data_IF_763488402673
#
_entry.id   IF_763488402673
#
_cell.length_a   1.000
_cell.length_b   1.000
_cell.length_c   1.000
_cell.angle_alpha   90.00
_cell.angle_beta   90.00
_cell.angle_gamma   90.00
#
_symmetry.space_group_name_H-M   'P 1'
#
loop_
_entity.id
_entity.type
_entity.pdbx_description
1 polymer ?
#
# COMPACT_ATOMS: atom_id res chain seq x y z
N UNK A 1 4.22 40.27 -58.19
CA UNK A 1 2.74 39.77 -58.42
C UNK A 1 2.44 39.58 -56.53
N UNK A 2 1.49 39.82 -56.10
CA UNK A 2 1.84 39.84 -54.29
C UNK A 2 0.47 38.93 -53.85
N UNK A 3 1.61 38.01 -53.31
CA UNK A 3 0.22 37.36 -52.57
C UNK A 3 -0.37 37.87 -51.26
N UNK A 4 -1.34 38.30 -50.77
CA UNK A 4 -1.48 38.03 -49.61
C UNK A 4 -1.48 36.81 -48.55
N UNK A 5 -1.33 36.99 -47.47
CA UNK A 5 -1.34 36.04 -46.26
C UNK A 5 -2.40 36.81 -45.41
N UNK A 6 -3.68 35.95 -45.24
CA UNK A 6 -4.48 36.65 -44.69
C UNK A 6 -4.12 35.78 -42.90
N UNK A 7 -3.86 36.75 -41.87
CA UNK A 7 -3.03 36.09 -40.61
C UNK A 7 -4.88 36.56 -39.87
N UNK A 8 -5.55 35.14 -39.60
CA UNK A 8 -7.04 35.60 -38.55
C UNK A 8 -6.14 35.48 -36.71
N UNK A 9 -6.35 36.82 -37.08
CA UNK A 9 -6.09 37.13 -35.69
C UNK A 9 -7.58 36.43 -34.30
N UNK A 10 -6.64 35.20 -33.54
CA UNK A 10 -7.67 34.52 -32.56
C UNK A 10 -7.78 35.87 -31.32
N UNK A 11 -8.59 36.42 -31.02
CA UNK A 11 -8.68 37.20 -30.36
C UNK A 11 -8.96 36.20 -28.63
N UNK A 12 -8.56 35.95 -27.88
CA UNK A 12 -8.81 34.70 -26.86
C UNK A 12 -8.77 35.91 -25.49
N UNK A 13 -10.15 36.21 -25.88
CA UNK A 13 -10.61 36.72 -24.17
C UNK A 13 -10.68 35.86 -23.03
N UNK A 14 -9.61 35.53 -22.48
CA UNK A 14 -9.47 34.72 -21.27
C UNK A 14 -9.72 36.29 -20.19
N UNK A 15 -11.12 35.39 -19.54
CA UNK A 15 -11.05 36.32 -18.14
C UNK A 15 -10.72 35.96 -17.37
N UNK A 16 -9.63 37.17 -16.82
CA UNK A 16 -8.51 36.98 -15.53
C UNK A 16 -9.27 36.63 -14.31
N UNK A 17 -10.26 36.76 -13.88
CA UNK A 17 -10.99 36.30 -12.64
C UNK A 17 -11.30 34.85 -12.49
N UNK A 18 -11.44 33.84 -13.48
CA UNK A 18 -11.72 32.72 -13.29
C UNK A 18 -10.26 32.12 -13.29
N UNK A 19 -9.23 32.41 -13.79
CA UNK A 19 -7.94 32.08 -13.58
C UNK A 19 -7.39 32.01 -12.16
N UNK A 20 -7.67 33.11 -11.59
CA UNK A 20 -7.63 33.65 -10.47
C UNK A 20 -8.00 32.88 -9.55
N UNK A 21 -9.69 32.83 -9.32
CA UNK A 21 -10.43 31.44 -8.44
C UNK A 21 -10.08 30.50 -8.50
N UNK A 22 -9.11 29.30 -9.98
CA UNK A 22 -8.79 28.33 -9.79
C UNK A 22 -7.94 28.71 -9.19
N UNK A 23 -6.88 29.53 -9.67
CA UNK A 23 -5.96 29.65 -8.75
C UNK A 23 -5.35 29.75 -7.24
N UNK A 24 -6.41 30.25 -6.83
CA UNK A 24 -6.63 29.86 -5.01
C UNK A 24 -7.07 29.26 -4.71
N UNK A 25 -8.23 28.23 -5.11
CA UNK A 25 -8.85 27.18 -4.44
C UNK A 25 -8.32 26.18 -4.72
N UNK A 26 -7.25 25.84 -5.62
CA UNK A 26 -6.14 25.01 -5.78
C UNK A 26 -5.20 25.56 -5.44
N UNK A 27 -4.69 26.13 -3.94
CA UNK A 27 -3.49 26.46 -3.58
C UNK A 27 -3.96 26.22 -1.67
N UNK A 28 -5.26 26.71 -1.49
CA UNK A 28 -5.98 25.56 -0.53
C UNK A 28 -6.43 24.65 -0.47
N UNK A 29 -6.58 23.82 -1.31
CA UNK A 29 -6.36 22.41 -1.23
C UNK A 29 -5.54 21.21 -1.03
N UNK A 30 -4.27 22.15 -1.26
CA UNK A 30 -3.14 21.72 -2.00
C UNK A 30 -2.07 21.92 -0.41
N UNK A 31 -2.58 22.90 0.63
CA UNK A 31 -1.78 23.31 1.81
C UNK A 31 -2.55 22.13 2.75
N UNK A 32 -3.89 21.99 2.39
CA UNK A 32 -4.46 21.03 3.68
C UNK A 32 -3.98 19.57 3.89
N UNK A 33 -3.62 19.50 2.62
CA UNK A 33 -3.25 18.17 2.77
C UNK A 33 -1.51 17.70 3.05
N UNK A 34 -1.03 18.72 2.74
CA UNK A 34 0.23 18.63 3.59
C UNK A 34 0.03 18.76 5.35
N UNK A 35 -0.92 19.77 5.65
CA UNK A 35 -1.22 20.42 6.84
C UNK A 35 -1.69 19.02 7.67
N UNK A 36 -2.66 18.02 7.10
CA UNK A 36 -3.09 16.93 7.59
C UNK A 36 -2.22 16.09 7.60
N UNK A 37 -1.33 15.65 6.56
CA UNK A 37 -0.16 14.64 6.49
C UNK A 37 1.02 14.98 7.59
N UNK A 38 1.29 16.09 7.95
CA UNK A 38 2.57 16.57 8.23
C UNK A 38 1.94 16.66 10.48
N UNK A 39 0.60 16.74 10.63
CA UNK A 39 -0.25 16.29 11.98
C UNK A 39 -0.68 14.60 11.95
N UNK A 40 -0.35 14.10 11.02
CA UNK A 40 -0.73 12.54 11.22
C UNK A 40 0.44 10.99 11.05
N UNK A 41 1.14 12.06 10.86
CA UNK A 41 2.40 11.34 10.76
C UNK A 41 2.87 11.32 12.52
N UNK A 42 3.28 12.35 13.00
CA UNK A 42 2.98 12.49 14.45
C UNK A 42 2.49 11.94 15.59
N UNK A 43 1.55 11.19 15.10
CA UNK A 43 0.88 9.89 15.99
C UNK A 43 1.12 8.49 15.61
N UNK A 44 1.93 8.30 16.92
CA UNK A 44 1.97 7.14 16.56
C UNK A 44 1.15 5.82 16.33
N UNK A 45 1.19 5.15 15.53
CA UNK A 45 0.14 3.93 15.19
C UNK A 45 0.62 2.25 14.88
N UNK A 46 2.03 2.30 15.13
CA UNK A 46 2.72 1.11 14.83
C UNK A 46 1.66 -0.03 14.74
N UNK A 47 1.63 -0.96 14.30
CA UNK A 47 0.96 -2.29 14.25
C UNK A 47 1.94 -3.58 15.05
N UNK A 48 1.74 -4.92 15.19
CA UNK A 48 2.28 -5.44 15.82
C UNK A 48 2.08 -7.08 15.06
N UNK A 49 3.41 -7.51 14.72
CA UNK A 49 2.91 -8.99 14.47
C UNK A 49 2.95 -10.03 15.50
N UNK A 50 3.20 -9.83 16.60
CA UNK A 50 3.12 -10.36 17.88
C UNK A 50 1.59 -10.54 18.65
N UNK A 51 0.81 -9.29 17.41
CA UNK A 51 -0.99 -9.91 18.29
C UNK A 51 -1.27 -10.53 18.03
N UNK A 52 -2.05 -10.62 18.35
CA UNK A 52 -3.35 -11.68 18.29
C UNK A 52 -4.87 -11.23 18.13
N UNK A 53 -4.95 -9.71 18.40
CA UNK A 53 -5.94 -8.59 18.41
C UNK A 53 -6.15 -8.14 17.49
N UNK A 54 -6.92 -7.66 16.88
CA UNK A 54 -7.35 -6.70 15.89
C UNK A 54 -8.43 -5.12 17.23
N UNK A 55 -7.70 -4.02 16.93
CA UNK A 55 -6.64 -3.54 16.33
C UNK A 55 -5.06 -3.97 17.24
N UNK A 56 -4.43 -4.97 16.37
CA UNK A 56 -2.83 -5.13 16.89
C UNK A 56 -2.14 -4.24 17.97
N UNK A 57 -2.47 -3.16 18.03
CA UNK A 57 -2.21 -2.13 19.22
C UNK A 57 -3.18 -1.22 19.45
N UNK A 58 -3.60 -0.94 20.78
CA UNK A 58 -3.91 0.33 20.69
C UNK A 58 -4.10 1.69 20.71
N UNK A 59 -2.48 1.82 20.41
CA UNK A 59 -2.58 3.44 19.64
C UNK A 59 -3.05 3.81 18.58
N UNK A 60 -3.39 2.79 17.82
CA UNK A 60 -4.13 3.33 16.53
C UNK A 60 -5.20 3.82 16.50
N UNK A 61 -5.91 3.65 17.96
CA UNK A 61 -7.09 4.13 18.12
C UNK A 61 -7.05 6.33 18.56
N UNK A 62 -5.74 6.14 18.67
CA UNK A 62 -5.79 8.03 18.62
C UNK A 62 -5.74 8.53 17.16
N UNK A 63 -5.64 7.79 16.12
CA UNK A 63 -5.65 8.27 15.14
C UNK A 63 -7.25 8.47 14.58
N UNK A 64 -7.73 7.05 14.45
CA UNK A 64 -9.15 6.76 14.26
C UNK A 64 -9.85 7.69 14.95
N UNK A 65 -9.72 8.19 16.40
CA UNK A 65 -10.89 9.31 16.84
C UNK A 65 -10.48 10.32 16.80
N UNK A 66 -9.46 10.88 16.38
CA UNK A 66 -9.19 12.41 16.12
C UNK A 66 -9.77 12.28 13.94
N UNK A 67 -9.51 11.33 13.33
CA UNK A 67 -10.39 10.98 11.84
C UNK A 67 -11.90 11.31 11.83
N UNK A 68 -12.40 10.66 13.18
CA UNK A 68 -14.07 10.67 13.75
C UNK A 68 -14.14 12.14 14.10
N UNK A 69 -13.65 12.53 14.69
CA UNK A 69 -13.67 14.19 15.20
C UNK A 69 -13.66 15.28 14.12
N UNK A 70 -12.62 15.11 13.02
CA UNK A 70 -12.56 15.62 12.27
C UNK A 70 -13.32 15.25 10.82
N UNK A 71 -14.28 14.06 10.63
CA UNK A 71 -15.39 13.82 10.02
C UNK A 71 -16.30 14.51 10.59
N UNK A 72 -16.62 14.84 11.49
CA UNK A 72 -17.89 15.05 12.07
C UNK A 72 -17.90 16.82 12.14
N UNK A 73 -16.79 17.17 12.43
CA UNK A 73 -16.08 18.93 12.36
C UNK A 73 -16.50 19.20 10.85
N UNK A 74 -16.60 18.30 9.31
CA UNK A 74 -16.21 19.29 8.23
C UNK A 74 -17.89 18.52 7.87
N UNK A 75 -18.79 18.14 8.51
CA UNK A 75 -20.08 17.41 7.80
C UNK A 75 -20.56 16.09 7.39
N UNK A 76 -19.26 15.31 7.28
CA UNK A 76 -19.49 14.13 6.77
C UNK A 76 -20.68 13.35 7.56
N UNK A 77 -21.72 12.24 7.02
CA UNK A 77 -22.56 12.24 7.15
C UNK A 77 -22.61 10.45 7.59
N UNK A 78 -23.17 9.90 8.17
CA UNK A 78 -23.49 8.34 8.17
C UNK A 78 -21.66 7.64 9.34
N UNK A 79 -21.28 8.29 9.98
CA UNK A 79 -20.10 8.21 10.57
C UNK A 79 -20.25 7.21 11.32
N UNK A 80 -19.31 6.08 11.49
CA UNK A 80 -19.65 4.87 11.92
C UNK A 80 -17.90 4.49 12.78
N UNK A 81 -17.57 4.36 13.95
CA UNK A 81 -16.42 4.17 14.17
C UNK A 81 -16.49 2.53 15.17
N UNK A 82 -16.64 1.29 14.56
CA UNK A 82 -16.30 0.15 15.14
C UNK A 82 -14.65 0.75 16.13
N UNK A 83 -14.77 0.68 17.61
CA UNK A 83 -14.27 0.69 18.98
C UNK A 83 -13.26 -0.69 19.26
N UNK A 84 -14.31 -1.81 18.71
CA UNK A 84 -13.98 -3.22 18.92
C UNK A 84 -12.48 -3.36 18.30
N UNK A 85 -12.80 -3.56 16.94
CA UNK A 85 -11.43 -3.12 15.78
C UNK A 85 -11.37 -2.36 15.01
N UNK A 86 -11.70 -0.92 15.24
CA UNK A 86 -10.64 0.20 14.85
C UNK A 86 -10.90 0.28 13.49
N UNK A 87 -12.35 -0.25 12.92
CA UNK A 87 -12.46 0.97 11.55
C UNK A 87 -13.24 2.18 11.68
N UNK A 88 -13.24 3.00 11.19
CA UNK A 88 -13.64 4.33 10.52
C UNK A 88 -14.71 4.35 9.32
N UNK A 89 -15.68 4.58 9.10
CA UNK A 89 -16.62 4.58 7.95
C UNK A 89 -16.99 6.15 8.03
N UNK A 90 -16.93 6.49 6.92
CA UNK A 90 -17.74 8.10 6.78
C UNK A 90 -18.83 8.21 5.33
N UNK A 91 -19.44 8.76 5.66
CA UNK A 91 -20.07 9.41 3.83
C UNK A 91 -20.46 10.81 3.55
N UNK A 92 -19.60 10.93 2.22
CA UNK A 92 -19.73 12.08 1.57
C UNK A 92 -20.96 12.12 0.77
N UNK A 93 -22.17 13.03 1.61
CA UNK A 93 -23.35 12.92 0.49
C UNK A 93 -22.92 13.27 -1.05
N UNK A 94 -23.70 12.51 -2.10
CA UNK A 94 -24.09 13.13 -3.66
C UNK A 94 -24.24 14.48 -3.64
N UNK A 95 -23.51 14.42 -4.32
CA UNK A 95 -24.02 16.26 -5.04
C UNK A 95 -25.01 16.25 -6.03
N UNK A 96 -25.86 17.32 -5.87
CA UNK A 96 -27.66 17.46 -6.18
C UNK A 96 -27.82 16.86 -7.84
N UNK A 97 -28.49 15.95 -7.72
CA UNK A 97 -28.55 15.39 -9.33
C UNK A 97 -27.70 13.96 -9.64
N UNK A 98 -27.17 13.56 -8.44
CA UNK A 98 -26.18 12.98 -8.64
C UNK A 98 -26.34 11.47 -7.90
N UNK A 99 -28.07 11.19 -7.11
CA UNK A 99 -27.98 10.63 -6.01
C UNK A 99 -27.96 9.20 -6.71
N UNK A 100 -28.51 8.95 -7.48
CA UNK A 100 -28.40 7.56 -8.51
C UNK A 100 -26.83 6.94 -9.40
N UNK A 101 -26.28 7.88 -8.50
CA UNK A 101 -24.64 7.65 -9.68
C UNK A 101 -24.11 6.15 -8.47
N UNK A 102 -23.06 5.98 -8.98
CA UNK A 102 -22.51 4.47 -8.51
C UNK A 102 -22.35 4.72 -7.12
N UNK A 103 -22.29 4.10 -6.14
CA UNK A 103 -21.09 5.08 -4.80
C UNK A 103 -20.14 4.22 -4.80
N UNK A 104 -19.13 5.12 -4.83
CA UNK A 104 -17.54 4.70 -4.44
C UNK A 104 -17.20 5.33 -3.37
N UNK A 105 -15.80 4.04 -3.01
CA UNK A 105 -15.33 3.95 -1.94
C UNK A 105 -13.94 4.27 -1.74
N UNK A 106 -13.10 5.10 -0.83
CA UNK A 106 -11.60 5.31 -0.89
C UNK A 106 -11.40 4.69 0.51
N UNK A 107 -10.46 4.20 0.30
CA UNK A 107 -9.83 3.19 1.59
C UNK A 107 -8.37 3.92 1.98
N UNK A 108 -7.83 3.86 2.82
CA UNK A 108 -6.26 4.02 3.87
C UNK A 108 -6.32 3.70 4.65
N UNK A 109 -4.86 3.06 5.21
CA UNK A 109 -5.10 2.43 6.40
C UNK A 109 -4.45 3.33 7.32
N UNK A 110 -4.50 2.95 8.98
CA UNK A 110 -4.21 4.30 9.66
C UNK A 110 -2.73 3.93 10.51
N UNK A 111 -2.50 2.14 10.27
CA UNK A 111 -0.94 1.88 10.95
C UNK A 111 -0.06 2.33 10.62
N UNK A 112 0.97 1.97 11.12
CA UNK A 112 2.41 1.68 10.22
C UNK A 112 3.39 0.64 10.03
N UNK A 113 4.22 0.33 9.40
CA UNK A 113 4.81 -0.94 9.33
C UNK A 113 5.34 -0.91 10.80
N UNK A 114 6.04 -2.61 11.34
CA UNK A 114 6.54 -2.67 12.75
C UNK A 114 8.17 -2.55 12.55
N UNK A 115 8.12 -2.42 10.91
CA UNK A 115 9.88 -2.86 10.60
C UNK A 115 10.77 -1.48 11.12
N UNK A 116 10.43 -0.11 11.28
CA UNK A 116 11.02 1.15 11.92
C UNK A 116 9.95 1.74 12.85
N UNK A 117 10.25 1.82 13.91
CA UNK A 117 9.87 2.87 14.98
C UNK A 117 9.21 4.02 14.35
N UNK A 118 8.05 4.46 14.57
CA UNK A 118 7.24 6.20 14.52
C UNK A 118 7.00 6.60 15.53
N UNK A 119 7.73 6.10 16.61
CA UNK A 119 7.61 7.14 17.53
C UNK A 119 8.25 8.15 17.81
N UNK A 120 7.31 9.55 18.04
CA UNK A 120 8.20 10.85 18.18
C UNK A 120 8.43 11.05 16.63
N UNK A 121 7.92 10.75 15.21
CA UNK A 121 8.33 11.30 14.15
C UNK A 121 8.45 12.86 14.04
N UNK A 122 9.75 13.06 13.45
CA UNK A 122 10.02 14.54 13.44
C UNK A 122 10.09 15.22 11.81
N UNK A 123 8.68 15.18 11.02
CA UNK A 123 8.99 15.68 9.85
C UNK A 123 9.39 16.75 9.61
N UNK A 124 9.77 17.42 8.31
CA UNK A 124 10.87 18.58 7.54
C UNK A 124 10.38 18.38 6.35
N UNK A 125 10.14 19.59 5.73
CA UNK A 125 10.20 19.64 4.46
C UNK A 125 11.73 20.32 3.94
N UNK A 126 11.87 19.48 2.57
CA UNK A 126 13.02 19.55 1.86
C UNK A 126 12.80 20.58 0.65
N UNK A 127 12.85 21.83 1.04
CA UNK A 127 12.03 22.48 0.02
C UNK A 127 13.37 22.47 -1.50
N UNK A 128 12.33 22.50 -2.17
CA UNK A 128 13.33 22.33 -4.01
C UNK A 128 14.82 21.77 -3.59
N UNK A 129 14.47 20.77 -3.72
CA UNK A 129 15.42 19.76 -3.76
C UNK A 129 16.33 19.51 -4.89
N UNK A 130 17.66 19.65 -4.60
CA UNK A 130 18.56 20.17 -5.52
C UNK A 130 19.22 18.87 -6.26
N UNK A 131 18.95 17.89 -5.95
CA UNK A 131 19.25 16.78 -6.48
C UNK A 131 20.47 15.75 -5.86
N UNK A 132 20.71 16.03 -4.60
CA UNK A 132 22.12 16.15 -3.71
C UNK A 132 21.18 14.86 -2.52
N UNK A 133 22.49 14.09 -2.19
CA UNK A 133 22.50 13.77 -1.21
C UNK A 133 21.64 14.10 0.34
N UNK A 134 20.65 13.89 0.88
CA UNK A 134 19.70 14.17 1.94
C UNK A 134 20.54 14.13 3.23
N UNK A 135 20.78 14.78 3.84
CA UNK A 135 21.49 14.62 5.52
C UNK A 135 20.31 14.58 6.02
N UNK A 136 19.76 13.95 6.83
CA UNK A 136 18.27 13.66 7.65
C UNK A 136 18.93 13.99 9.09
N UNK A 137 19.95 13.63 9.58
CA UNK A 137 20.59 13.78 11.29
C UNK A 137 22.34 13.91 11.06
N UNK A 138 23.20 14.91 11.41
CA UNK A 138 24.09 15.31 11.33
C UNK A 138 24.45 14.20 12.27
N UNK A 139 23.79 14.18 13.46
CA UNK A 139 24.64 14.01 14.78
C UNK A 139 25.03 12.01 14.63
N UNK A 140 23.64 11.86 14.21
CA UNK A 140 24.03 10.11 14.05
C UNK A 140 24.39 9.84 12.36
N UNK A 141 24.72 11.05 11.52
CA UNK A 141 25.11 10.34 10.41
C UNK A 141 24.53 10.15 9.32
N UNK A 142 23.19 10.17 9.32
CA UNK A 142 22.30 9.50 8.60
C UNK A 142 21.76 10.33 7.12
N UNK A 143 22.15 9.86 6.38
CA UNK A 143 22.15 10.51 5.07
C UNK A 143 21.42 8.90 4.39
N UNK A 144 20.39 10.03 3.45
CA UNK A 144 19.87 9.97 2.04
C UNK A 144 20.65 9.92 1.06
N UNK A 145 21.46 8.70 0.28
CA UNK A 145 22.10 8.94 -0.80
C UNK A 145 21.68 9.09 -2.06
N UNK A 146 21.79 9.45 -3.13
CA UNK A 146 21.35 8.98 -4.58
C UNK A 146 22.18 8.15 -4.99
N UNK A 147 22.89 7.39 -4.49
CA UNK A 147 23.57 6.58 -5.27
C UNK A 147 22.83 4.93 -4.65
N UNK A 148 22.16 5.27 -3.26
CA UNK A 148 21.75 4.11 -2.65
C UNK A 148 20.31 4.24 -3.10
N UNK A 149 19.46 5.75 -3.54
CA UNK A 149 17.94 5.66 -3.63
C UNK A 149 17.72 6.38 -4.85
N UNK A 150 18.31 5.99 -5.81
CA UNK A 150 18.42 6.88 -7.40
C UNK A 150 17.48 7.24 -7.81
N UNK A 151 15.96 7.04 -7.06
CA UNK A 151 14.54 7.32 -7.37
C UNK A 151 14.32 8.68 -7.39
N UNK A 152 15.11 9.19 -5.86
CA UNK A 152 15.19 10.73 -5.67
C UNK A 152 15.23 11.83 -6.80
N UNK A 153 16.00 11.02 -7.60
CA UNK A 153 16.41 12.30 -9.18
C UNK A 153 15.47 12.54 -9.66
N UNK A 154 13.96 11.82 -9.75
CA UNK A 154 12.80 12.43 -10.63
C UNK A 154 12.51 13.61 -9.96
N UNK A 155 12.82 13.72 -8.30
CA UNK A 155 12.36 14.82 -7.93
C UNK A 155 12.62 16.02 -7.65
N UNK A 156 13.94 16.07 -8.37
CA UNK A 156 14.85 17.33 -8.39
C UNK A 156 13.87 18.64 -8.89
N UNK A 157 13.87 19.88 -8.10
CA UNK A 157 12.83 20.96 -7.73
C UNK A 157 11.87 20.76 -7.34
N UNK A 158 11.54 19.91 -6.63
CA UNK A 158 9.81 19.04 -5.91
C UNK A 158 10.70 19.64 -4.52
N UNK A 159 9.27 19.65 -3.26
CA UNK A 159 9.53 19.55 -2.06
C UNK A 159 9.77 18.30 -1.48
N UNK A 160 10.36 18.10 -0.79
CA UNK A 160 10.33 16.45 -0.15
C UNK A 160 9.64 16.66 1.33
N UNK A 161 9.31 15.71 1.85
CA UNK A 161 9.17 15.77 3.82
C UNK A 161 9.57 14.26 3.39
N UNK A 162 10.63 14.76 4.61
CA UNK A 162 11.71 13.47 5.18
C UNK A 162 11.53 13.50 7.19
N UNK A 163 12.00 12.79 7.36
CA UNK A 163 12.64 12.38 9.14
C UNK A 163 13.57 13.09 9.39
N UNK A 164 13.61 12.56 10.80
CA UNK A 164 15.81 12.78 10.72
C UNK A 164 16.28 11.17 10.66
N UNK A 165 15.41 10.58 10.55
CA UNK A 165 16.02 9.14 9.92
C UNK A 165 16.00 8.23 11.20
N UNK A 166 15.70 8.66 12.65
CA UNK A 166 15.41 7.96 13.84
C UNK A 166 14.48 7.22 14.03
N UNK A 167 13.37 7.42 13.09
CA UNK A 167 11.89 6.84 12.44
C UNK A 167 11.55 6.71 11.07
N UNK A 168 10.89 5.93 10.96
CA UNK A 168 9.59 5.86 9.63
C UNK A 168 9.34 7.60 9.51
N UNK A 169 9.09 7.47 8.29
CA UNK A 169 7.78 8.93 7.65
C UNK A 169 6.49 8.23 8.48
N UNK A 170 6.13 7.36 8.23
CA UNK A 170 4.27 6.81 8.10
C UNK A 170 3.53 7.64 6.66
N UNK A 171 4.16 7.60 5.49
CA UNK A 171 3.92 8.29 4.11
C UNK A 171 2.94 6.90 3.52
N UNK A 172 3.38 5.65 4.37
CA UNK A 172 2.53 4.56 4.00
C UNK A 172 1.73 4.17 5.53
N UNK A 173 0.73 4.41 5.49
CA UNK A 173 -0.53 4.87 4.47
C UNK A 173 -1.32 6.15 4.88
N UNK A 174 -0.42 7.08 6.17
CA UNK A 174 -1.21 8.34 6.65
C UNK A 174 -1.05 9.31 5.37
N UNK A 175 -0.41 9.44 4.04
CA UNK A 175 -0.48 9.76 3.22
C UNK A 175 -2.12 9.85 2.54
N UNK A 176 -2.27 8.76 2.03
CA UNK A 176 -3.60 8.59 1.54
C UNK A 176 -4.70 8.80 2.67
N UNK A 177 -4.44 8.76 3.74
CA UNK A 177 -5.63 9.31 4.70
C UNK A 177 -5.68 10.63 4.80
N UNK A 178 -4.52 11.23 4.57
CA UNK A 178 -4.59 13.10 4.50
C UNK A 178 -5.21 13.24 2.88
N UNK A 179 -4.89 12.54 2.28
CA UNK A 179 -5.51 12.80 0.88
C UNK A 179 -7.20 12.54 0.52
N UNK A 180 -7.76 11.54 1.28
CA UNK A 180 -8.96 11.46 1.26
C UNK A 180 -9.32 12.11 2.22
N UNK A 181 -9.04 12.58 3.44
CA UNK A 181 -10.01 13.56 4.25
C UNK A 181 -9.85 14.90 3.56
N UNK A 182 -8.73 15.41 3.11
CA UNK A 182 -8.53 16.50 2.04
C UNK A 182 -9.47 17.20 1.31
N UNK A 183 -10.06 15.76 0.29
CA UNK A 183 -10.84 14.99 -0.54
C UNK A 183 -12.27 15.58 -0.14
N UNK A 184 -12.73 14.72 1.18
CA UNK A 184 -14.10 14.85 1.65
C UNK A 184 -14.03 16.26 1.94
N UNK A 185 -13.36 16.65 2.40
CA UNK A 185 -13.19 18.24 2.80
C UNK A 185 -13.71 19.18 1.95
N UNK A 186 -12.83 19.19 0.73
CA UNK A 186 -13.28 19.81 -0.43
C UNK A 186 -14.72 19.71 -1.33
N UNK A 187 -14.93 18.53 -0.84
CA UNK A 187 -16.19 17.88 -2.03
C UNK A 187 -17.92 18.46 -0.59
N UNK A 188 -17.56 18.68 0.60
CA UNK A 188 -18.44 19.12 1.47
C UNK A 188 -18.21 20.50 1.35
N UNK A 189 -17.68 21.42 1.19
CA UNK A 189 -17.39 22.95 1.17
C UNK A 189 -17.51 22.97 -0.38
N UNK A 190 -17.82 22.48 -1.38
CA UNK A 190 -17.49 22.68 -3.04
C UNK A 190 -19.04 21.71 -3.35
N UNK A 191 -20.23 22.13 -2.85
CA UNK A 191 -21.55 21.21 -3.31
C UNK A 191 -21.76 21.39 -4.50
N UNK A 192 -21.12 22.37 -6.28
CA UNK A 192 -21.16 22.31 -7.03
C UNK A 192 -20.46 21.79 -7.59
N UNK A 193 -19.33 20.89 -7.20
CA UNK A 193 -18.72 19.42 -7.69
C UNK A 193 -19.50 18.40 -7.93
N UNK A 194 -19.59 17.73 -9.21
CA UNK A 194 -20.39 16.72 -9.44
C UNK A 194 -19.46 15.27 -8.60
N UNK A 195 -20.21 14.51 -7.86
CA UNK A 195 -20.23 13.66 -7.42
C UNK A 195 -20.92 12.26 -7.24
N UNK A 196 -21.37 11.09 -7.05
CA UNK A 196 -22.27 10.54 -6.66
C UNK A 196 -21.68 10.39 -4.76
N UNK A 197 -22.54 9.47 -4.34
CA UNK A 197 -22.46 9.30 -2.93
C UNK A 197 -20.93 8.50 -2.50
N UNK A 198 -20.37 9.29 -1.73
CA UNK A 198 -18.98 8.78 -1.31
C UNK A 198 -18.59 7.95 -0.24
N UNK A 199 -18.21 6.57 -0.05
CA UNK A 199 -18.10 6.42 1.27
C UNK A 199 -16.43 6.23 1.89
N UNK A 200 -16.08 6.42 2.58
CA UNK A 200 -15.08 6.68 3.22
C UNK A 200 -14.28 5.37 4.24
N UNK A 201 -13.72 4.68 4.10
CA UNK A 201 -12.78 3.53 5.29
C UNK A 201 -11.46 3.76 5.56
N UNK A 202 -10.85 3.72 6.88
CA UNK A 202 -9.90 3.53 7.57
C UNK A 202 -9.94 2.07 8.39
N UNK A 203 -8.89 1.37 7.63
CA UNK A 203 -8.23 0.12 8.27
C UNK A 203 -7.58 0.35 9.45
N UNK A 204 -7.11 -0.79 10.43
CA UNK A 204 -5.71 -1.11 11.45
C UNK A 204 -5.44 -2.25 10.39
N UNK A 205 -3.79 -2.26 10.84
CA UNK A 205 -3.15 -3.44 10.65
C UNK A 205 -3.54 -4.43 9.25
N UNK A 206 -3.18 -2.77 8.36
CA UNK A 206 -2.77 -3.71 6.96
C UNK A 206 -1.32 -4.09 6.68
N UNK A 207 -0.59 -3.33 7.24
CA UNK A 207 0.73 -3.77 7.64
C UNK A 207 1.17 -4.92 8.54
N UNK A 208 0.25 -5.82 8.97
CA UNK A 208 0.67 -6.88 9.55
C UNK A 208 -0.34 -7.76 8.76
N UNK A 209 -1.15 -7.24 6.99
CA UNK A 209 -1.45 -8.26 6.49
C UNK A 209 -3.37 -8.37 7.36
N UNK A 210 -3.59 -7.99 8.53
CA UNK A 210 -4.76 -8.06 8.72
C UNK A 210 -5.96 -6.73 8.40
N UNK A 211 -5.66 -5.98 8.43
CA UNK A 211 -6.37 -4.43 7.56
C UNK A 211 -7.93 -5.25 7.26
N UNK A 212 -8.01 -5.93 6.18
CA UNK A 212 -9.48 -6.65 5.51
C UNK A 212 -9.83 -7.62 6.77
N UNK A 213 -9.42 -8.15 7.61
CA UNK A 213 -10.13 -9.27 9.07
C UNK A 213 -12.02 -8.82 9.42
N UNK A 214 -11.55 -7.61 9.74
CA UNK A 214 -13.13 -7.49 10.17
C UNK A 214 -13.94 -6.15 9.39
N UNK A 215 -13.31 -5.86 8.37
CA UNK A 215 -13.69 -4.96 7.72
C UNK A 215 -15.53 -5.22 6.75
N UNK A 216 -16.34 -4.40 7.16
CA UNK A 216 -17.94 -4.27 7.25
C UNK A 216 -18.33 -4.04 5.88
N UNK A 217 -17.86 -4.75 4.68
CA UNK A 217 -18.47 -4.74 3.09
C UNK A 217 -19.70 -4.41 2.66
N UNK A 218 -20.84 -4.42 3.72
CA UNK A 218 -21.95 -4.34 3.79
C UNK A 218 -22.37 -3.18 4.19
N UNK A 219 -22.19 -2.70 5.19
CA UNK A 219 -21.75 -1.41 6.05
C UNK A 219 -21.29 -0.14 5.81
N UNK A 220 -20.61 -0.64 4.74
CA UNK A 220 -19.11 0.11 4.15
C UNK A 220 -20.48 0.62 3.04
N UNK A 221 -21.19 -0.11 2.17
CA UNK A 221 -22.12 0.10 1.25
C UNK A 221 -21.85 0.85 -0.01
N UNK A 222 -20.29 0.92 -0.57
CA UNK A 222 -19.60 0.82 -1.81
C UNK A 222 -20.29 -0.38 -2.97
N UNK A 223 -20.06 0.60 -3.77
CA UNK A 223 -20.08 -0.69 -5.27
C UNK A 223 -18.94 -1.05 -6.09
N UNK A 224 -18.12 -0.47 -5.89
CA UNK A 224 -16.36 0.19 -5.71
C UNK A 224 -15.71 0.92 -4.66
N UNK A 225 -14.13 0.65 -4.37
CA UNK A 225 -13.61 1.15 -3.82
C UNK A 225 -12.38 1.52 -4.59
N UNK A 226 -11.53 2.46 -4.35
CA UNK A 226 -9.83 2.22 -4.28
C UNK A 226 -9.42 2.30 -3.20
N UNK A 227 -8.14 1.47 -3.13
CA UNK A 227 -7.36 1.57 -1.74
C UNK A 227 -6.36 2.86 -2.43
N UNK A 228 -6.67 3.94 -1.70
CA UNK A 228 -5.26 4.94 -1.99
C UNK A 228 -3.24 5.03 -0.79
N UNK A 229 -3.42 4.03 -1.70
CA UNK A 229 -2.34 3.19 -0.54
C UNK A 229 -0.71 2.62 -1.30
N UNK A 230 -0.71 3.20 -2.57
CA UNK A 230 0.28 3.01 -3.66
C UNK A 230 1.09 4.25 -3.08
N UNK A 231 2.52 4.03 -4.28
CA UNK A 231 3.94 4.84 -4.29
C UNK A 231 3.76 6.08 -4.96
N UNK A 232 4.49 6.03 -6.01
CA UNK A 232 4.87 7.09 -6.61
C UNK A 232 3.73 7.79 -7.85
N UNK A 233 3.62 9.03 -7.95
CA UNK A 233 2.36 9.84 -8.58
C UNK A 233 2.29 8.62 -9.64
N UNK A 234 0.94 8.75 -9.87
CA UNK A 234 0.65 8.29 -11.04
C UNK A 234 0.55 6.60 -11.67
N UNK A 235 1.03 5.39 -10.33
CA UNK A 235 1.09 4.73 -9.92
C UNK A 235 -0.40 4.13 -9.66
N UNK A 236 -1.28 2.83 -10.58
CA UNK A 236 -2.51 1.89 -10.71
C UNK A 236 -1.98 0.79 -10.77
N UNK A 237 -2.55 0.43 -9.77
CA UNK A 237 -2.13 -1.63 -9.47
C UNK A 237 -3.81 -2.09 -8.82
N UNK A 238 -4.17 -2.80 -10.53
CA UNK A 238 -4.79 -4.26 -10.06
C UNK A 238 -4.71 -5.40 -10.17
N UNK A 239 -2.91 -5.83 -10.03
CA UNK A 239 -2.39 -6.53 -9.58
C UNK A 239 -1.49 -7.30 -8.61
N UNK A 240 -1.79 -8.14 -8.04
CA UNK A 240 -0.65 -8.86 -6.73
C UNK A 240 -0.42 -9.54 -6.67
N UNK A 241 0.58 -10.25 -6.05
CA UNK A 241 0.86 -11.90 -5.84
C UNK A 241 -0.21 -12.64 -5.78
N UNK A 242 -0.53 -13.89 -5.82
CA UNK A 242 -0.93 -14.77 -5.11
C UNK A 242 0.41 -15.29 -4.12
N UNK A 243 -0.35 -15.23 -2.97
CA UNK A 243 0.64 -15.55 -1.93
C UNK A 243 0.25 -16.78 -0.73
N UNK A 244 1.58 -17.65 -0.03
CA UNK A 244 1.31 -18.91 0.67
C UNK A 244 2.07 -18.32 1.73
N UNK A 245 2.32 -18.55 2.94
CA UNK A 245 3.12 -19.24 4.33
C UNK A 245 3.15 -20.55 4.44
N UNK A 246 4.54 -20.85 4.46
CA UNK A 246 4.31 -22.03 4.52
C UNK A 246 6.29 -22.21 5.84
N UNK A 247 5.80 -23.54 6.65
CA UNK A 247 6.42 -23.53 8.04
C UNK A 247 6.72 -25.15 7.70
N UNK A 248 7.95 -25.09 7.81
CA UNK A 248 9.14 -26.44 7.81
C UNK A 248 9.29 -26.76 8.63
N UNK A 249 8.87 -27.88 9.42
CA UNK A 249 9.51 -28.60 11.16
C UNK A 249 9.97 -29.90 10.09
N UNK A 250 11.68 -30.11 10.78
CA UNK A 250 12.39 -31.33 10.75
C UNK A 250 12.60 -31.90 11.54
N UNK A 251 12.54 -32.96 11.61
CA UNK A 251 13.13 -33.89 12.68
C UNK A 251 14.10 -34.43 13.11
N UNK A 252 14.94 -34.50 13.61
CA UNK A 252 16.07 -35.31 13.57
C UNK A 252 16.10 -36.59 15.08
N UNK A 253 17.68 -36.38 15.23
CA UNK A 253 17.83 -37.44 15.97
C UNK A 253 19.32 -37.33 16.34
N UNK A 254 19.51 -36.66 17.74
CA UNK A 254 20.66 -36.54 18.01
C UNK A 254 21.46 -38.37 18.58
N UNK A 255 22.91 -38.33 18.47
CA UNK A 255 23.67 -39.25 19.32
C UNK A 255 24.83 -38.58 19.34
N UNK A 256 26.02 -39.09 20.33
CA UNK A 256 27.21 -38.68 20.66
C UNK A 256 28.18 -38.79 19.12
N UNK A 257 28.49 -37.38 18.78
CA UNK A 257 29.26 -37.55 17.67
C UNK A 257 30.38 -38.71 17.38
N UNK A 258 30.71 -39.20 18.39
CA UNK A 258 32.13 -40.02 17.87
C UNK A 258 31.41 -41.51 17.76
N UNK A 259 29.73 -41.70 17.84
CA UNK A 259 29.49 -42.47 17.58
C UNK A 259 28.46 -42.88 16.59
N UNK A 260 28.20 -41.86 15.92
CA UNK A 260 26.95 -40.79 15.46
C UNK A 260 26.69 -41.71 13.97
N UNK A 261 27.22 -42.59 13.55
CA UNK A 261 27.65 -43.04 11.84
C UNK A 261 26.58 -44.27 11.77
N UNK A 262 25.88 -43.96 11.13
CA UNK A 262 24.49 -44.91 10.54
C UNK A 262 22.97 -44.23 11.76
N UNK A 263 23.56 -43.68 12.98
CA UNK A 263 22.38 -43.30 13.88
C UNK A 263 22.06 -42.10 13.81
N UNK A 264 22.52 -41.25 13.37
CA UNK A 264 22.27 -39.51 13.64
C UNK A 264 21.71 -39.24 12.71
N UNK A 265 20.24 -38.38 12.71
CA UNK A 265 20.00 -37.67 11.69
C UNK A 265 19.97 -36.23 12.23
N UNK A 266 21.00 -35.48 11.45
CA UNK A 266 20.56 -33.79 11.67
C UNK A 266 19.67 -33.09 11.12
N UNK A 267 18.92 -32.22 11.69
CA UNK A 267 17.78 -31.85 11.48
C UNK A 267 18.28 -30.45 10.65
N UNK A 268 19.42 -29.78 11.24
CA UNK A 268 19.87 -28.80 10.58
C UNK A 268 20.75 -29.18 9.04
N UNK A 269 21.30 -30.18 8.88
CA UNK A 269 21.50 -30.40 7.38
C UNK A 269 20.46 -30.89 6.41
N UNK A 270 19.21 -31.57 6.91
CA UNK A 270 18.33 -31.79 6.24
C UNK A 270 17.42 -30.60 6.23
N UNK A 271 17.42 -30.03 7.09
CA UNK A 271 16.81 -28.46 6.33
C UNK A 271 17.55 -27.60 5.02
N UNK A 272 18.89 -27.66 5.26
CA UNK A 272 20.11 -27.37 4.33
C UNK A 272 19.72 -27.79 3.14
N UNK A 273 19.33 -29.50 2.87
CA UNK A 273 19.30 -30.24 1.84
C UNK A 273 18.03 -29.50 1.06
N UNK A 274 16.55 -29.49 2.24
CA UNK A 274 15.68 -29.10 1.55
C UNK A 274 15.56 -27.82 0.82
N UNK A 275 16.28 -26.43 1.43
CA UNK A 275 16.81 -25.34 0.26
C UNK A 275 17.63 -25.56 -0.73
N UNK A 276 18.24 -26.58 -0.60
CA UNK A 276 19.11 -26.99 -2.28
C UNK A 276 18.21 -27.70 -3.28
N UNK A 277 16.65 -27.69 -2.86
CA UNK A 277 16.09 -28.95 -3.61
C UNK A 277 15.44 -27.47 -4.58
N UNK A 278 14.89 -26.20 -3.53
CA UNK A 278 13.84 -25.52 -4.18
C UNK A 278 15.09 -24.67 -5.53
N UNK A 279 14.34 -24.25 -6.56
CA UNK A 279 15.19 -23.79 -7.94
C UNK A 279 15.69 -21.98 -6.53
N UNK A 280 17.28 -22.15 -6.78
CA UNK A 280 17.88 -21.16 -6.13
C UNK A 280 17.59 -19.68 -7.21
N UNK A 281 17.41 -19.56 -8.54
CA UNK A 281 16.84 -18.85 -8.98
C UNK A 281 15.24 -17.80 -8.41
N UNK A 282 14.83 -18.61 -7.90
CA UNK A 282 13.16 -17.98 -7.40
C UNK A 282 13.35 -17.84 -6.11
N UNK A 283 14.30 -16.51 -5.82
CA UNK A 283 14.26 -15.85 -4.72
C UNK A 283 14.73 -14.42 -4.76
N UNK A 284 14.08 -13.95 -3.98
CA UNK A 284 13.69 -12.56 -3.95
C UNK A 284 14.91 -11.68 -4.52
N UNK A 285 15.91 -12.46 -4.25
CA UNK A 285 17.44 -11.41 -4.57
C UNK A 285 17.15 -11.77 -6.34
N UNK A 286 16.90 -12.13 -6.93
CA UNK A 286 17.25 -12.66 -8.39
C UNK A 286 15.57 -12.37 -9.08
N UNK A 287 14.43 -12.19 -8.61
CA UNK A 287 13.50 -12.25 -9.12
C UNK A 287 13.04 -10.76 -9.22
N UNK A 288 12.19 -10.11 -10.45
CA UNK A 288 11.60 -8.69 -10.23
C UNK A 288 9.97 -8.77 -11.01
N UNK A 289 9.54 -7.87 -11.63
CA UNK A 289 8.05 -7.37 -11.92
C UNK A 289 7.40 -8.90 -11.86
N UNK A 290 6.94 -9.82 -12.94
CA UNK A 290 6.47 -10.24 -12.40
C UNK A 290 6.52 -11.80 -11.81
N UNK A 291 8.00 -12.02 -11.99
CA UNK A 291 8.84 -13.27 -11.07
C UNK A 291 7.77 -13.89 -9.75
N UNK A 292 7.95 -14.57 -9.83
CA UNK A 292 7.26 -15.46 -8.43
C UNK A 292 8.62 -16.39 -7.94
N UNK A 293 8.65 -16.36 -6.18
CA UNK A 293 9.85 -16.77 -5.69
C UNK A 293 9.19 -17.13 -4.47
N UNK A 294 10.88 -18.71 -3.51
CA UNK A 294 10.43 -18.99 -2.59
C UNK A 294 11.25 -17.85 -1.71
N UNK A 295 11.12 -17.86 -0.50
CA UNK A 295 11.63 -16.51 0.36
C UNK A 295 12.21 -17.63 1.67
N UNK A 296 13.01 -17.80 1.90
CA UNK A 296 13.07 -18.37 3.84
C UNK A 296 13.52 -16.88 4.20
N UNK A 297 12.25 -17.10 5.10
CA UNK A 297 12.71 -15.63 5.88
C UNK A 297 12.94 -16.21 7.75
N UNK A 298 12.53 -16.97 7.91
CA UNK A 298 13.45 -17.37 9.22
C UNK A 298 14.05 -18.94 9.42
N UNK A 299 14.90 -19.37 10.08
CA UNK A 299 15.31 -20.40 10.42
C UNK A 299 15.48 -20.47 11.59
N UNK A 300 15.27 -21.68 12.55
CA UNK A 300 15.82 -21.86 14.00
C UNK A 300 16.01 -23.58 14.30
N UNK A 301 16.92 -23.30 15.22
CA UNK A 301 16.93 -24.67 15.80
C UNK A 301 18.11 -25.90 16.01
N UNK A 302 18.10 -27.02 16.00
CA UNK A 302 19.21 -28.02 16.42
C UNK A 302 19.59 -29.12 15.50
N UNK A 303 20.11 -29.79 16.39
CA UNK A 303 20.37 -31.17 15.85
C UNK A 303 19.12 -32.16 15.87
N UNK A 304 18.31 -31.99 16.61
CA UNK A 304 16.93 -32.87 16.70
C UNK A 304 15.87 -32.35 15.98
N UNK A 305 15.77 -30.88 16.03
CA UNK A 305 14.80 -30.27 15.21
C UNK A 305 15.11 -28.69 14.95
N UNK A 306 14.51 -28.37 13.18
CA UNK A 306 14.89 -27.17 12.80
C UNK A 306 12.80 -26.80 12.38
N UNK A 307 13.15 -25.54 12.82
CA UNK A 307 11.67 -25.38 11.82
C UNK A 307 11.93 -23.81 11.09
N UNK A 308 11.89 -23.70 9.84
CA UNK A 308 11.99 -22.65 9.21
C UNK A 308 11.01 -22.09 8.46
N UNK A 309 10.57 -20.66 8.24
CA UNK A 309 9.28 -20.35 7.87
C UNK A 309 9.71 -19.94 6.55
N UNK A 310 8.55 -20.09 5.44
CA UNK A 310 8.79 -19.38 4.06
C UNK A 310 7.56 -18.93 3.48
N UNK A 311 7.86 -18.04 2.81
CA UNK A 311 7.15 -16.95 1.68
C UNK A 311 7.21 -17.16 0.19
N UNK A 312 5.68 -18.06 0.19
CA UNK A 312 5.53 -18.63 -1.64
C UNK A 312 4.83 -17.29 -2.18
N UNK A 313 5.49 -16.98 -3.17
CA UNK A 313 4.55 -16.13 -4.09
C UNK A 313 4.80 -15.95 -5.53
N UNK A 314 3.85 -15.86 -6.36
CA UNK A 314 3.98 -15.87 -7.56
C UNK A 314 2.63 -14.99 -8.15
N UNK A 315 2.78 -14.13 -9.48
CA UNK A 315 1.38 -13.42 -9.91
C UNK A 315 0.53 -14.24 -10.52
N UNK A 316 1.00 -15.28 -11.15
CA UNK A 316 0.24 -16.39 -12.16
C UNK A 316 -0.35 -17.42 -11.22
N UNK A 317 -1.37 -17.54 -11.29
CA UNK A 317 -2.44 -18.47 -10.25
C UNK A 317 -1.32 -20.20 -10.31
N UNK A 318 -1.75 -20.61 -11.42
CA UNK A 318 -1.12 -22.13 -11.58
C UNK A 318 0.46 -21.64 -11.46
N UNK A 319 1.32 -21.00 -11.72
CA UNK A 319 2.66 -21.20 -11.31
C UNK A 319 2.79 -21.10 -9.73
N UNK A 320 2.04 -20.37 -9.27
CA UNK A 320 1.97 -19.98 -7.60
C UNK A 320 1.26 -21.89 -7.39
N UNK A 321 0.19 -22.19 -7.73
CA UNK A 321 0.28 -23.84 -7.52
C UNK A 321 1.27 -24.90 -7.18
N UNK A 322 1.95 -24.60 -8.44
CA UNK A 322 2.94 -25.39 -8.77
C UNK A 322 3.88 -25.24 -7.97
N UNK A 323 4.64 -23.68 -7.51
CA UNK A 323 4.93 -23.32 -6.77
C UNK A 323 5.20 -24.68 -5.08
N UNK A 324 3.59 -24.66 -5.02
CA UNK A 324 3.07 -25.41 -3.47
C UNK A 324 3.52 -26.75 -3.69
N UNK A 325 3.06 -27.01 -5.13
CA UNK A 325 3.41 -28.72 -5.18
C UNK A 325 4.91 -29.30 -5.19
N UNK A 326 5.68 -28.14 -5.55
CA UNK A 326 6.79 -28.49 -5.36
C UNK A 326 7.68 -28.16 -4.22
N UNK A 327 7.48 -27.33 -3.31
CA UNK A 327 7.44 -27.24 -1.82
C UNK A 327 7.10 -28.60 -1.32
N UNK A 328 5.72 -28.97 -1.22
CA UNK A 328 6.17 -30.36 -0.93
C UNK A 328 6.50 -31.84 -1.27
N UNK A 329 6.42 -31.78 -2.30
CA UNK A 329 7.42 -32.77 -2.75
C UNK A 329 8.64 -32.89 -2.34
N UNK A 330 9.51 -31.68 -2.21
CA UNK A 330 10.64 -31.87 -1.54
C UNK A 330 10.40 -32.24 -0.31
N UNK A 331 9.71 -32.40 0.65
CA UNK A 331 9.27 -32.52 2.07
C UNK A 331 8.99 -34.25 1.77
N UNK A 332 8.50 -34.47 0.81
CA UNK A 332 8.25 -35.95 0.33
C UNK A 332 9.36 -36.68 -0.03
N UNK A 333 10.37 -36.04 -0.54
CA UNK A 333 11.67 -36.62 -1.13
C UNK A 333 12.46 -36.95 0.29
N UNK A 334 12.34 -35.80 0.61
CA UNK A 334 13.38 -35.43 2.43
C UNK A 334 12.59 -36.92 3.28
N UNK A 335 11.55 -37.15 3.08
CA UNK A 335 10.39 -38.20 4.49
C UNK A 335 10.80 -39.79 3.41
N UNK A 336 10.94 -39.76 2.01
CA UNK A 336 11.20 -41.16 1.19
C UNK A 336 12.91 -41.32 1.94
N UNK A 337 13.61 -40.35 1.73
CA UNK A 337 15.25 -40.36 1.88
C UNK A 337 15.56 -40.73 3.71
N UNK A 338 14.83 -39.74 4.75
CA UNK A 338 15.10 -39.73 5.88
C UNK A 338 14.27 -40.61 6.89
N UNK A 339 13.26 -41.16 6.21
CA UNK A 339 12.07 -41.95 7.08
C UNK A 339 10.51 -40.98 7.53
N UNK A 340 9.89 -41.21 7.43
CA UNK A 340 8.57 -40.71 7.40
C UNK A 340 8.47 -39.64 8.10
N UNK A 341 7.68 -38.67 8.42
CA UNK A 341 8.09 -37.53 9.68
C UNK A 341 9.22 -36.70 9.86
N UNK A 342 9.98 -37.56 8.60
CA UNK A 342 11.42 -36.31 9.04
C UNK A 342 11.30 -34.97 8.61
N UNK A 343 10.23 -34.58 7.58
CA UNK A 343 9.87 -33.22 7.03
C UNK A 343 8.52 -33.27 7.48
N UNK A 344 8.11 -32.29 7.67
CA UNK A 344 6.47 -31.80 7.54
C UNK A 344 6.63 -29.94 7.48
N UNK A 345 5.54 -29.97 6.33
CA UNK A 345 4.92 -28.93 6.42
C UNK A 345 3.44 -28.56 6.37
N UNK A 346 3.52 -26.99 7.47
CA UNK A 346 2.05 -26.55 7.42
C UNK A 346 2.31 -25.12 6.48
N UNK A 347 1.37 -25.42 5.35
CA UNK A 347 0.75 -24.43 4.20
C UNK A 347 -0.38 -23.96 4.43
N UNK A 348 -0.22 -22.48 4.11
CA UNK A 348 -1.66 -21.78 4.21
C UNK A 348 -1.64 -20.54 3.17
N UNK A 349 -2.34 -20.07 2.78
CA UNK A 349 -2.58 -19.24 1.60
C UNK A 349 -2.72 -18.36 2.03
N UNK A 350 -2.96 -17.26 1.88
CA UNK A 350 -2.90 -15.92 2.91
C UNK A 350 -3.50 -14.97 1.79
N UNK A 351 -3.90 -14.66 0.30
CA UNK A 351 -3.83 -13.75 -0.31
C UNK A 351 -4.10 -14.30 -1.81
N UNK A 352 -4.43 -13.89 -2.85
CA UNK A 352 -4.88 -14.58 -3.99
C UNK A 352 -4.72 -12.87 -4.80
N UNK A 353 -4.15 -12.71 -6.03
CA UNK A 353 -3.94 -11.91 -6.82
C UNK A 353 -5.58 -11.32 -7.06
N UNK A 354 -5.78 -10.26 -7.18
CA UNK A 354 -7.05 -9.27 -7.46
C UNK A 354 -7.25 -9.17 -9.16
N UNK A 355 -6.74 -9.20 -9.70
CA UNK A 355 -6.59 -9.17 -11.26
C UNK A 355 -7.87 -10.55 -11.50
N UNK A 356 -8.21 -11.66 -10.80
CA UNK A 356 -8.87 -12.20 -10.93
C UNK A 356 -10.32 -12.09 -11.46
N UNK A 357 -10.78 -10.66 -10.51
CA UNK A 357 -11.53 -10.13 -9.80
C UNK A 357 -12.14 -8.57 -11.04
N UNK A 358 -10.68 -8.05 -10.90
CA UNK A 358 -10.72 -6.72 -11.28
C UNK A 358 -11.13 -6.87 -12.74
N UNK A 359 -10.16 -7.83 -13.61
CA UNK A 359 -10.50 -8.09 -15.30
C UNK A 359 -12.16 -7.90 -15.43
N UNK A 360 -13.10 -8.41 -14.86
CA UNK A 360 -14.94 -7.84 -15.06
C UNK A 360 -14.86 -6.38 -14.32
N UNK A 361 -14.32 -5.58 -13.94
CA UNK A 361 -14.59 -4.18 -13.48
C UNK A 361 -12.93 -3.00 -14.04
N UNK A 362 -12.70 -3.54 -15.25
CA UNK A 362 -11.68 -2.70 -15.88
C UNK A 362 -12.24 -1.17 -15.88
N UNK A 363 -13.20 -0.61 -15.80
CA UNK A 363 -13.78 0.27 -16.08
C UNK A 363 -12.96 1.38 -14.87
N UNK A 364 -12.53 0.51 -13.62
CA UNK A 364 -12.27 1.74 -12.54
C UNK A 364 -11.12 1.70 -13.03
N UNK A 365 -9.73 1.14 -13.67
CA UNK A 365 -8.96 1.18 -14.07
C UNK A 365 -8.68 2.36 -15.52
N UNK A 366 -9.91 2.51 -16.12
CA UNK A 366 -10.41 3.27 -17.63
C UNK A 366 -10.34 4.32 -16.65
N UNK A 367 -11.31 4.79 -15.83
CA UNK A 367 -11.73 5.99 -15.29
C UNK A 367 -10.92 6.36 -14.33
N UNK A 368 -9.53 5.55 -13.74
CA UNK A 368 -8.61 6.13 -13.27
C UNK A 368 -7.15 6.80 -14.19
N UNK A 369 -6.92 5.96 -14.82
CA UNK A 369 -6.56 6.69 -15.93
C UNK A 369 -7.00 7.47 -16.59
N UNK A 370 -7.88 7.76 -17.06
CA UNK A 370 -8.23 8.90 -17.91
C UNK A 370 -7.96 10.51 -16.72
N UNK A 371 -8.82 10.24 -15.21
CA UNK A 371 -8.75 11.55 -14.32
C UNK A 371 -7.01 11.80 -14.71
N UNK A 372 -6.09 10.72 -14.33
CA UNK A 372 -5.02 10.97 -14.14
C UNK A 372 -4.23 12.13 -15.45
N UNK A 373 -4.59 11.32 -16.73
CA UNK A 373 -4.15 12.08 -17.89
C UNK A 373 -5.11 13.52 -18.00
N UNK A 374 -6.39 13.82 -17.42
CA UNK A 374 -6.74 15.18 -17.63
C UNK A 374 -6.00 16.01 -16.38
N UNK A 375 -5.13 15.36 -15.64
CA UNK A 375 -5.03 16.10 -14.41
C UNK A 375 -3.11 16.27 -15.30
N UNK A 376 -2.53 15.54 -16.39
CA UNK A 376 -1.47 15.82 -16.74
C UNK A 376 -0.52 14.88 -15.70
N UNK A 377 -0.66 13.60 -15.32
CA UNK A 377 -0.35 12.64 -14.92
C UNK A 377 -0.59 11.06 -15.70
N UNK A 378 0.73 10.83 -16.16
CA UNK A 378 1.22 9.84 -16.90
C UNK A 378 0.93 8.65 -15.65
N UNK A 379 -0.12 7.79 -16.29
CA UNK A 379 -0.61 6.56 -15.61
C UNK A 379 0.27 5.82 -15.53
N UNK A 380 1.16 4.82 -15.00
CA UNK A 380 2.04 3.69 -14.45
C UNK A 380 1.52 2.92 -14.02
N UNK A 381 1.09 1.74 -14.99
CA UNK A 381 0.47 0.27 -14.35
C UNK A 381 1.14 -0.46 -14.06
N UNK A 382 1.87 -0.82 -12.95
CA UNK A 382 2.22 -2.10 -12.47
C UNK A 382 1.93 -3.35 -11.42
N UNK A 383 2.31 -4.30 -11.06
CA UNK A 383 1.98 -5.49 -10.32
C UNK A 383 2.97 -5.07 -8.82
N UNK A 384 1.63 -5.19 -8.08
CA UNK A 384 2.24 -5.20 -6.79
C UNK A 384 2.84 -6.52 -5.74
N UNK A 385 4.02 -6.22 -5.70
CA UNK A 385 4.85 -7.71 -5.27
C UNK A 385 5.06 -8.24 -3.85
N UNK A 386 3.56 -7.69 -3.23
CA UNK A 386 2.88 -8.12 -2.02
C UNK A 386 1.62 -8.15 -1.91
N UNK A 387 0.91 -7.88 -0.59
CA UNK A 387 -0.07 -7.94 -0.76
C UNK A 387 -0.87 -6.57 -0.19
N UNK A 388 -2.06 -5.95 -0.47
CA UNK A 388 -2.81 -4.92 0.04
C UNK A 388 -4.41 -5.41 0.31
N UNK A 389 -5.00 -4.50 1.08
CA UNK A 389 -6.01 -4.94 2.16
C UNK A 389 -7.46 -4.53 0.48
N UNK A 390 -6.99 -3.79 -0.58
CA UNK A 390 -7.83 -4.09 -2.01
C UNK A 390 -7.99 -5.15 -2.52
N UNK A 391 -6.32 -6.23 -2.51
CA UNK A 391 -6.61 -7.60 -3.43
C UNK A 391 -7.94 -8.02 -2.03
N UNK A 392 -7.84 -8.48 -0.90
CA UNK A 392 -8.85 -8.90 0.15
C UNK A 392 -10.07 -8.64 -0.17
N UNK A 393 -10.60 -7.02 -0.44
CA UNK A 393 -11.54 -7.15 -0.27
C UNK A 393 -12.50 -7.19 -1.48
N UNK A 394 -11.38 -7.15 -2.23
CA UNK A 394 -11.95 -7.69 -4.28
C UNK A 394 -12.82 -8.55 -4.02
N UNK A 395 -12.00 -9.66 -3.18
CA UNK A 395 -12.15 -11.55 -3.12
C UNK A 395 -13.48 -11.43 -1.79
N UNK A 396 -13.94 -10.33 -1.20
CA UNK A 396 -14.92 -10.06 -0.43
C UNK A 396 -15.99 -9.55 -0.70
N UNK A 397 -15.96 -9.01 -2.05
CA UNK A 397 -17.02 -8.48 -3.03
C UNK A 397 -17.25 -7.22 -3.37
N UNK A 398 -15.51 -6.71 -3.25
CA UNK A 398 -16.01 -4.85 -3.59
C UNK A 398 -14.35 -4.87 -4.33
N UNK A 399 -14.55 -4.70 -5.30
CA UNK A 399 -13.36 -4.69 -6.39
C UNK A 399 -13.19 -3.45 -6.24
N UNK A 400 -11.39 -3.01 -5.26
CA UNK A 400 -10.79 -2.30 -5.31
C UNK A 400 -9.47 -2.04 -5.39
N UNK A 401 -9.20 -1.41 -6.25
CA UNK A 401 -7.22 -1.39 -7.13
C UNK A 401 -7.26 -0.23 -6.49
N UNK A 402 -5.92 -0.24 -6.59
CA UNK A 402 -4.53 0.72 -5.32
C UNK A 402 -4.22 2.18 -6.11
N UNK A 403 -4.46 3.00 -5.55
CA UNK A 403 -4.12 3.98 -6.44
C UNK A 403 -2.61 4.54 -5.56
N UNK A 404 -2.14 5.63 -6.04
CA UNK A 404 -0.71 6.09 -5.83
C UNK A 404 -0.93 7.26 -4.67
N UNK A 405 0.01 7.23 -3.42
CA UNK A 405 -0.15 8.62 -2.82
C UNK A 405 1.02 9.87 -3.08
N UNK A 406 2.06 9.02 -3.73
CA UNK A 406 3.40 10.04 -4.01
C UNK A 406 4.26 9.85 -2.93
N UNK A 407 4.09 8.90 -2.11
CA UNK A 407 5.49 8.12 -1.05
C UNK A 407 6.38 7.57 -1.71
N UNK A 408 7.50 6.99 -0.73
CA UNK A 408 8.66 6.39 -1.66
C UNK A 408 9.12 5.92 -0.14
N UNK A 409 9.98 4.51 -0.65
CA UNK A 409 11.23 4.32 0.18
C UNK A 409 10.62 3.54 1.56
N UNK A 410 8.94 3.45 0.98
CA UNK A 410 7.96 2.59 2.94
C UNK A 410 8.60 1.71 3.76
N UNK A 411 8.72 1.75 4.54
CA UNK A 411 8.39 0.55 5.93
C UNK A 411 10.70 0.78 6.18
N UNK A 412 11.18 2.46 6.23
CA UNK A 412 12.40 2.62 6.44
C UNK A 412 12.38 3.81 6.88
N UNK A 413 13.72 3.87 7.38
CA UNK A 413 13.56 5.46 7.69
C UNK A 413 14.02 6.15 7.04
N UNK A 414 14.48 6.00 5.34
CA UNK A 414 14.58 6.38 4.43
C UNK A 414 13.24 6.76 3.53
N UNK A 415 12.14 6.97 3.90
CA UNK A 415 10.86 6.93 3.96
C UNK A 415 10.94 8.47 3.45
N UNK A 416 10.20 8.63 2.32
CA UNK A 416 9.56 10.69 1.86
C UNK A 416 8.66 10.28 1.38
N UNK A 417 8.00 11.59 1.03
CA UNK A 417 6.54 11.82 0.46
C UNK A 417 7.03 13.20 -0.17
N UNK A 418 6.38 13.10 -1.89
CA UNK A 418 7.13 14.73 -2.57
C UNK A 418 5.83 15.30 -2.43
N UNK A 419 5.55 16.56 -1.70
CA UNK A 419 4.35 17.57 -1.50
C UNK A 419 3.41 17.21 -2.82
N UNK A 420 4.15 17.97 -4.08
CA UNK A 420 3.52 18.13 -5.37
C UNK A 420 2.76 16.89 -5.47
N UNK A 421 3.19 15.71 -5.55
CA UNK A 421 2.89 14.48 -5.78
C UNK A 421 1.35 13.74 -4.86
N UNK A 422 1.83 14.01 -3.64
CA UNK A 422 0.45 14.22 -2.74
C UNK A 422 -0.54 15.19 -2.97
N UNK A 423 -0.61 16.72 -3.36
CA UNK A 423 -1.19 17.51 -3.89
C UNK A 423 -2.30 16.92 -5.26
N UNK A 424 -1.35 16.54 -6.06
CA UNK A 424 -1.97 16.07 -7.08
C UNK A 424 -2.94 14.62 -7.10
N UNK A 425 -2.30 13.69 -5.81
CA UNK A 425 -3.33 12.53 -5.91
C UNK A 425 -4.47 13.13 -5.11
N UNK A 426 -4.85 14.25 -4.67
CA UNK A 426 -5.70 14.82 -3.83
C UNK A 426 -6.98 15.25 -4.87
N UNK A 427 -6.29 15.70 -5.85
CA UNK A 427 -6.88 16.15 -7.44
C UNK A 427 -7.36 15.07 -7.98
N UNK A 428 -6.65 14.14 -8.05
CA UNK A 428 -6.99 12.79 -8.63
C UNK A 428 -8.43 11.83 -8.10
N UNK A 429 -8.27 12.05 -6.56
CA UNK A 429 -9.39 11.14 -6.07
C UNK A 429 -11.02 12.03 -6.39
N UNK A 430 -10.31 13.29 -6.90
CA UNK A 430 -12.18 14.05 -6.68
C UNK A 430 -12.20 14.22 -8.20
N UNK A 431 -11.32 14.17 -9.29
CA UNK A 431 -11.45 14.18 -10.87
C UNK A 431 -12.03 12.33 -10.93
N UNK A 432 -11.63 11.50 -10.17
CA UNK A 432 -12.46 9.89 -10.18
C UNK A 432 -13.49 10.00 -10.06
N UNK A 433 -13.94 10.70 -8.25
CA UNK A 433 -15.28 10.60 -7.95
C UNK A 433 -16.54 11.70 -8.79
N UNK A 434 -16.00 11.90 -10.05
CA UNK A 434 -16.30 13.29 -10.55
C UNK A 434 -16.84 12.17 -12.01
N UNK A 435 -16.07 11.08 -12.78
CA UNK A 435 -16.41 10.61 -13.53
C UNK A 435 -17.39 9.27 -13.55
N UNK A 436 -17.11 9.34 -12.39
CA UNK A 436 -18.78 8.50 -11.75
C UNK A 436 -19.95 9.07 -11.47
N UNK A 437 -20.29 10.32 -11.80
CA UNK A 437 -21.37 11.17 -11.52
C UNK A 437 -21.65 11.22 -12.71
N UNK A 438 -21.34 10.69 -14.32
CA UNK A 438 -21.87 10.91 -15.15
C UNK A 438 -21.92 9.88 -15.95
N UNK A 439 -22.34 8.61 -14.96
CA UNK A 439 -22.37 7.20 -15.68
C UNK A 439 -24.22 6.94 -15.22
#
# INVERSE_FOLDING_TARGET
MINKIWLFEFESRTCPDKLYLCRNVRSEIMTKTIENFLRYVKIDTQSSEESTTTPSTMKQHDLAGLLVSELEAMGATEITYDKEHCYVYATVPASAGYENAPVLGFIAHMDTSPAVTDTNVKPRIVEHYDGKDIVLNTAENIVMKTADFPELLNYVGKDLIVTDGTTLLGADDKAGVAEIMTMAEDLLKHPEKKHGKIRIGFTPDEEVGAGADHFDVKLFGADYAYTVDGGALGELEYENFNAAGAKLHVYGRSVHPGSAKGKMKNAILIAQEFQKLLPVEQNPMYTEGYEGFFHLDAISGNVEEVTADYIIRDHNRQLFEQKKELFLSCADFLNRKYGEGTAIVDMKDSYYNMREIMEQHMHLIDNAKAAMEELGIEPKVSPIRGGTDGARLSFMGLPCPNLCTGGENYHGRYEYACVQSMEKTTGLLIAIAAKYADR
#
